data_IF_304431774904
#
_entry.id   IF_304431774904
#
_cell.length_a   1.000
_cell.length_b   1.000
_cell.length_c   1.000
_cell.angle_alpha   90.00
_cell.angle_beta   90.00
_cell.angle_gamma   90.00
#
_symmetry.space_group_name_H-M   'P 1'
#
loop_
_entity.id
_entity.type
_entity.pdbx_description
1 polymer ?
#
# COMPACT_ATOMS: atom_id res chain seq x y z
N UNK A 1 -5.66 -22.09 19.19
CA UNK A 1 -3.94 -21.79 19.15
C UNK A 1 -4.01 -21.59 17.81
N UNK A 2 -3.68 -22.94 16.88
CA UNK A 2 -3.10 -23.21 15.97
C UNK A 2 -4.02 -22.85 14.84
N UNK A 3 -5.46 -22.73 15.04
CA UNK A 3 -6.37 -22.03 13.53
C UNK A 3 -6.50 -21.21 13.76
N UNK A 4 -6.54 -20.36 15.05
CA UNK A 4 -6.23 -19.12 15.13
C UNK A 4 -4.84 -18.24 14.39
N UNK A 5 -3.85 -18.98 14.38
CA UNK A 5 -2.94 -18.39 13.98
C UNK A 5 -2.55 -18.27 12.12
N UNK A 6 -3.11 -19.48 11.67
CA UNK A 6 -3.50 -20.00 10.21
C UNK A 6 -4.73 -19.13 9.95
N UNK A 7 -5.46 -18.51 10.05
CA UNK A 7 -6.75 -17.60 9.85
C UNK A 7 -6.05 -16.59 9.95
N UNK A 8 -5.13 -15.66 11.03
CA UNK A 8 -4.37 -14.33 11.16
C UNK A 8 -3.99 -14.35 9.92
N UNK A 9 -2.69 -15.07 9.67
CA UNK A 9 -2.04 -15.20 8.61
C UNK A 9 -2.69 -15.36 7.15
N UNK A 10 -3.80 -15.70 7.04
CA UNK A 10 -4.41 -15.83 6.08
C UNK A 10 -4.86 -14.50 5.66
N UNK A 11 -5.57 -14.19 6.84
CA UNK A 11 -5.92 -12.80 6.84
C UNK A 11 -5.80 -11.93 6.35
N UNK A 12 -4.27 -11.71 6.56
CA UNK A 12 -2.99 -10.59 6.46
C UNK A 12 -2.42 -10.90 5.18
N UNK A 13 -2.41 -11.85 4.64
CA UNK A 13 -2.53 -12.20 2.76
C UNK A 13 -3.33 -11.77 2.13
N UNK A 14 -4.67 -12.23 2.17
CA UNK A 14 -5.48 -11.38 2.15
C UNK A 14 -5.81 -10.06 1.03
N UNK A 15 -5.47 -9.15 2.68
CA UNK A 15 -5.49 -7.57 2.97
C UNK A 15 -4.74 -7.04 2.23
N UNK A 16 -3.08 -7.65 2.02
CA UNK A 16 -2.16 -7.64 1.41
C UNK A 16 -2.51 -7.23 -0.32
N UNK A 17 -2.85 -8.31 -1.01
CA UNK A 17 -3.62 -8.84 -1.67
C UNK A 17 -4.93 -7.64 -2.52
N UNK A 18 -5.51 -7.90 -1.82
CA UNK A 18 -6.58 -6.52 -1.97
C UNK A 18 -6.09 -5.21 -1.86
N UNK A 19 -4.89 -4.90 -1.00
CA UNK A 19 -4.33 -3.41 -0.87
C UNK A 19 -3.86 -3.57 -2.42
N UNK A 20 -2.74 -4.71 -2.97
CA UNK A 20 -2.29 -4.33 -4.11
C UNK A 20 -2.94 -4.12 -5.66
N UNK A 21 -4.15 -4.59 -5.37
CA UNK A 21 -5.55 -4.32 -6.59
C UNK A 21 -6.02 -3.23 -5.96
N UNK A 22 -6.46 -2.62 -5.29
CA UNK A 22 -6.96 -1.06 -5.32
C UNK A 22 -5.57 0.05 -5.32
N UNK A 23 -4.22 -0.81 -5.43
CA UNK A 23 -3.00 -0.20 -5.80
C UNK A 23 -2.69 0.79 -7.10
N UNK A 24 -2.92 -0.64 -7.73
CA UNK A 24 -3.01 -0.91 -9.29
C UNK A 24 -4.67 -0.05 -9.94
N UNK A 25 -5.41 0.08 -9.13
CA UNK A 25 -6.46 0.62 -9.91
C UNK A 25 -6.25 1.98 -9.38
N UNK A 26 -5.72 3.02 -8.47
CA UNK A 26 -5.65 3.83 -8.11
C UNK A 26 -4.61 4.56 -9.01
N UNK A 27 -3.91 3.46 -9.21
CA UNK A 27 -2.36 4.46 -10.21
C UNK A 27 -3.08 4.27 -11.97
N UNK A 28 -4.00 3.06 -12.35
CA UNK A 28 -4.78 3.43 -13.45
C UNK A 28 -5.46 5.25 -13.47
N UNK A 29 -6.16 5.12 -12.03
CA UNK A 29 -6.93 6.36 -11.81
C UNK A 29 -6.78 7.31 -11.92
N UNK A 30 -5.07 7.89 -11.51
CA UNK A 30 -3.70 8.92 -11.53
C UNK A 30 -3.52 8.76 -12.66
N UNK A 31 -3.82 8.13 -13.85
CA UNK A 31 -2.90 8.18 -14.77
C UNK A 31 -1.78 7.65 -15.18
N UNK A 32 -1.28 6.87 -14.95
CA UNK A 32 0.35 5.78 -14.39
C UNK A 32 0.22 4.76 -15.74
N UNK A 33 0.92 4.53 -16.59
CA UNK A 33 1.11 3.56 -17.14
C UNK A 33 1.98 2.58 -17.05
N UNK A 34 1.97 1.56 -17.94
CA UNK A 34 3.39 0.30 -17.78
C UNK A 34 3.24 -0.32 -16.22
N UNK A 35 1.83 -0.22 -15.71
CA UNK A 35 1.81 -1.01 -14.46
C UNK A 35 1.99 -2.34 -14.34
N UNK A 36 2.98 -2.64 -13.42
CA UNK A 36 3.47 -3.91 -13.57
C UNK A 36 3.14 -4.59 -11.75
N UNK A 37 2.57 -5.62 -11.16
CA UNK A 37 2.49 -6.11 -10.37
C UNK A 37 4.15 -6.93 -10.15
N UNK A 38 4.79 -6.69 -8.98
CA UNK A 38 6.36 -7.56 -8.52
C UNK A 38 5.97 -8.84 -7.89
N UNK A 39 5.06 -8.77 -7.25
CA UNK A 39 4.88 -9.77 -6.58
C UNK A 39 4.39 -11.15 -7.32
N UNK A 40 3.60 -10.96 -8.48
CA UNK A 40 3.29 -11.94 -9.57
C UNK A 40 4.27 -13.00 -9.62
N UNK A 41 4.20 -14.65 -9.51
CA UNK A 41 5.00 -15.49 -9.68
C UNK A 41 6.34 -15.81 -8.58
N UNK A 42 6.96 -15.09 -9.70
CA UNK A 42 8.77 -15.57 -9.35
C UNK A 42 9.66 -14.58 -8.91
N UNK A 43 8.73 -13.03 -8.87
CA UNK A 43 9.68 -11.96 -8.57
C UNK A 43 9.03 -11.20 -7.46
N UNK A 44 9.50 -12.21 -6.42
CA UNK A 44 9.74 -11.90 -4.68
C UNK A 44 10.71 -10.73 -4.82
N UNK A 45 10.20 -9.43 -5.05
CA UNK A 45 11.35 -8.22 -4.88
C UNK A 45 10.83 -7.90 -3.36
N UNK A 46 12.27 -7.11 -3.01
CA UNK A 46 12.00 -6.69 -1.49
C UNK A 46 11.13 -5.70 -0.97
N UNK A 47 11.63 -4.61 -1.80
CA UNK A 47 10.81 -3.48 -1.27
C UNK A 47 9.80 -2.94 -2.55
N UNK A 48 10.02 -3.26 -3.47
CA UNK A 48 8.75 -2.78 -4.72
C UNK A 48 7.79 -4.14 -4.75
N UNK A 49 6.24 -3.45 -4.79
CA UNK A 49 5.24 -4.49 -4.89
C UNK A 49 4.69 -3.51 -6.59
N UNK A 50 4.97 -2.93 -6.88
CA UNK A 50 4.57 -2.25 -8.55
C UNK A 50 5.19 -1.66 -8.64
N UNK A 51 5.72 -1.68 -10.25
CA UNK A 51 6.58 -0.75 -11.40
C UNK A 51 5.32 -0.48 -12.44
N UNK A 52 5.68 0.92 -12.17
CA UNK A 52 4.84 1.71 -13.47
C UNK A 52 5.41 2.94 -13.37
N UNK A 53 4.93 3.76 -14.81
CA UNK A 53 5.61 4.83 -15.41
C UNK A 53 3.97 6.00 -15.62
N UNK A 54 4.38 7.03 -15.40
CA UNK A 54 3.86 8.96 -15.48
C UNK A 54 4.86 9.57 -16.16
N UNK A 55 4.54 10.08 -16.96
CA UNK A 55 5.35 11.23 -17.66
C UNK A 55 6.31 11.05 -18.30
N UNK A 56 7.16 10.26 -18.37
CA UNK A 56 8.54 9.63 -18.57
C UNK A 56 9.17 9.21 -17.68
N UNK A 57 8.48 9.53 -16.49
CA UNK A 57 9.36 8.83 -14.64
C UNK A 57 9.12 7.59 -14.42
N UNK A 58 9.86 6.58 -14.55
CA UNK A 58 9.78 5.40 -14.36
C UNK A 58 9.74 5.18 -11.96
N UNK A 59 8.92 4.55 -11.72
CA UNK A 59 8.74 4.99 -10.28
C UNK A 59 8.84 2.93 -9.90
N UNK A 60 8.91 2.93 -8.77
CA UNK A 60 8.89 1.83 -7.72
C UNK A 60 8.33 1.66 -6.06
N UNK A 61 6.97 1.53 -6.19
CA UNK A 61 6.12 1.41 -5.23
C UNK A 61 6.05 0.25 -4.19
N UNK A 62 6.33 0.76 -2.95
CA UNK A 62 5.63 -0.04 -1.38
C UNK A 62 4.16 -0.21 -1.42
N UNK A 63 3.93 -1.08 -1.14
CA UNK A 63 2.34 -0.98 -0.91
C UNK A 63 2.23 -1.20 0.70
N UNK A 64 1.59 -0.33 1.38
CA UNK A 64 1.45 -0.97 2.63
C UNK A 64 -0.39 -0.76 2.92
N UNK A 65 -1.11 -2.29 2.98
CA UNK A 65 -2.60 -1.93 3.22
C UNK A 65 -3.10 -2.81 4.44
N UNK A 66 -3.85 -1.60 5.64
CA UNK A 66 -3.91 -1.59 6.69
C UNK A 66 -5.58 -1.43 7.26
N UNK A 67 -5.70 -2.01 8.26
CA UNK A 67 -7.15 -1.48 8.72
C UNK A 67 -6.57 0.08 9.37
N UNK A 68 -7.85 0.70 9.45
CA UNK A 68 -7.74 1.81 10.16
C UNK A 68 -7.75 1.65 11.76
N UNK A 69 -8.28 0.82 12.19
CA UNK A 69 -8.26 0.48 13.80
C UNK A 69 -7.43 -0.71 13.95
N UNK A 70 -6.67 -1.20 14.98
CA UNK A 70 -6.27 -2.10 15.73
C UNK A 70 -7.29 -3.22 16.30
N UNK A 71 -7.48 -4.58 16.52
CA UNK A 71 -8.41 -4.97 17.48
C UNK A 71 -8.98 -4.15 18.58
N UNK A 72 -7.86 -3.59 19.01
CA UNK A 72 -8.27 -3.35 20.41
C UNK A 72 -8.79 -1.73 20.68
N UNK A 73 -9.54 -1.63 19.07
CA UNK A 73 -9.77 0.08 19.04
C UNK A 73 -9.20 1.06 18.88
N UNK A 74 -7.92 1.08 19.09
CA UNK A 74 -7.13 2.31 19.13
C UNK A 74 -7.00 2.40 17.26
N UNK A 75 -6.14 3.47 16.70
CA UNK A 75 -5.92 3.92 15.37
C UNK A 75 -4.63 3.33 14.93
N UNK A 76 -4.62 2.79 13.60
CA UNK A 76 -2.99 2.37 13.13
C UNK A 76 -2.60 3.31 12.55
N UNK A 77 -1.67 3.96 13.55
CA UNK A 77 -0.81 5.48 12.62
C UNK A 77 -0.11 5.02 12.03
N UNK A 78 0.56 4.13 12.22
CA UNK A 78 2.34 4.23 11.46
C UNK A 78 2.08 2.76 10.57
N UNK A 79 2.45 2.59 9.52
CA UNK A 79 2.72 1.78 8.63
C UNK A 79 3.72 1.19 8.25
N UNK A 80 4.84 0.33 9.03
CA UNK A 80 5.94 -0.24 9.07
C UNK A 80 6.44 -0.38 7.75
N UNK A 81 7.74 -0.07 7.43
CA UNK A 81 8.15 -0.60 5.81
C UNK A 81 9.31 -1.76 6.12
N UNK A 82 9.59 -1.79 7.19
CA UNK A 82 10.69 -2.79 7.22
C UNK A 82 11.83 -2.22 7.62
N UNK A 83 12.82 -3.26 8.35
CA UNK A 83 14.23 -2.49 8.71
C UNK A 83 15.39 -2.27 7.60
N UNK A 84 15.20 -2.97 6.44
CA UNK A 84 15.98 -2.68 5.45
C UNK A 84 15.40 -2.20 4.26
N UNK A 85 14.14 -1.19 4.53
CA UNK A 85 13.61 -1.04 3.63
C UNK A 85 14.14 0.36 2.36
N UNK A 86 14.95 0.80 3.49
CA UNK A 86 15.87 2.17 2.09
C UNK A 86 16.85 1.30 1.34
N UNK A 87 17.42 0.59 2.24
CA UNK A 87 18.78 -0.77 1.47
C UNK A 87 18.15 -1.15 -0.17
N UNK A 88 16.87 -1.64 0.40
CA UNK A 88 16.42 -2.68 -0.49
C UNK A 88 16.00 -2.02 -2.07
N UNK A 89 14.95 -0.27 -1.56
CA UNK A 89 14.18 0.34 -1.79
C UNK A 89 15.86 1.31 -3.29
N UNK A 90 16.77 1.22 -2.65
CA UNK A 90 18.02 2.05 -3.45
C UNK A 90 18.25 0.87 -4.54
N UNK A 91 18.76 -0.84 -4.12
CA UNK A 91 18.66 -1.59 -4.93
C UNK A 91 17.32 -1.52 -6.22
N UNK A 92 16.21 -1.59 -5.89
CA UNK A 92 15.42 -1.51 -6.48
C UNK A 92 15.03 -0.18 -7.41
N UNK A 93 15.50 0.81 -7.25
CA UNK A 93 15.66 2.32 -8.09
C UNK A 93 17.18 1.93 -9.10
N UNK A 94 17.72 1.28 -8.82
CA UNK A 94 19.00 0.85 -9.75
C UNK A 94 18.72 -0.07 -10.59
N UNK A 95 18.16 -1.48 -10.12
CA UNK A 95 17.52 -2.61 -10.98
C UNK A 95 16.74 -2.14 -12.06
N UNK A 96 15.45 -1.10 -12.13
CA UNK A 96 14.60 -0.88 -12.71
C UNK A 96 14.53 0.67 -13.18
N UNK A 97 15.72 1.70 -12.87
CA UNK A 97 16.15 2.90 -13.36
C UNK A 97 14.86 3.60 -13.18
N UNK A 98 14.70 3.95 -11.64
CA UNK A 98 12.81 4.35 -11.27
C UNK A 98 13.62 4.94 -9.78
N UNK A 99 12.28 5.42 -9.41
CA UNK A 99 12.13 6.44 -7.93
C UNK A 99 11.68 5.52 -7.06
N UNK A 100 12.01 5.45 -5.88
CA UNK A 100 11.02 4.84 -5.00
C UNK A 100 9.79 5.39 -4.35
N UNK A 101 8.94 5.25 -4.42
CA UNK A 101 7.67 5.81 -3.76
C UNK A 101 7.19 4.72 -2.77
N UNK A 102 6.04 5.14 -1.90
CA UNK A 102 5.19 4.36 -0.84
C UNK A 102 4.05 4.87 -1.26
N UNK A 103 3.46 4.26 -0.93
CA UNK A 103 1.72 4.00 -1.15
C UNK A 103 0.81 3.31 -0.07
N UNK A 104 0.29 4.18 1.12
CA UNK A 104 -0.82 3.53 2.16
C UNK A 104 -1.72 3.72 1.79
N UNK A 105 -2.75 2.09 2.43
CA UNK A 105 -4.14 2.21 1.85
C UNK A 105 -4.60 1.57 3.24
N UNK A 106 -5.98 2.78 3.17
CA UNK A 106 -5.95 2.36 4.67
C UNK A 106 -7.62 2.08 4.81
N UNK A 107 -8.01 1.07 5.04
CA UNK A 107 -9.26 0.56 4.89
C UNK A 107 -9.93 0.77 6.38
N UNK A 108 -11.47 1.55 6.06
CA UNK A 108 -12.32 1.54 7.33
C UNK A 108 -13.21 0.59 6.89
N UNK A 109 -14.76 0.27 7.40
CA UNK A 109 -15.41 -0.44 7.36
C UNK A 109 -16.42 -0.33 6.24
N UNK A 110 -16.41 0.75 5.62
CA UNK A 110 -17.21 1.17 4.49
C UNK A 110 -16.44 2.51 3.57
N UNK A 111 -15.23 2.11 3.72
CA UNK A 111 -14.43 3.27 2.98
C UNK A 111 -13.18 2.97 2.89
N UNK A 112 -12.13 3.70 2.27
CA UNK A 112 -10.80 3.16 2.36
C UNK A 112 -10.02 4.76 1.78
N UNK A 113 -9.03 4.91 1.92
CA UNK A 113 -8.39 5.85 1.69
C UNK A 113 -6.61 6.04 1.44
N UNK A 114 -6.10 6.41 0.36
CA UNK A 114 -5.04 6.20 -0.67
C UNK A 114 -3.68 7.26 -0.28
N UNK A 115 -3.04 6.96 0.22
CA UNK A 115 -1.59 8.26 0.58
C UNK A 115 -0.41 7.46 -0.36
N UNK A 116 -0.08 8.76 -1.25
CA UNK A 116 1.22 8.55 -1.90
C UNK A 116 2.03 9.66 -1.72
N UNK A 117 3.54 9.26 -1.69
CA UNK A 117 4.41 9.68 -1.77
C UNK A 117 5.69 9.56 -1.88
N UNK A 118 6.85 9.75 -2.11
CA UNK A 118 8.07 10.05 -1.83
C UNK A 118 8.70 9.12 -1.24
N UNK A 119 9.68 8.08 -1.08
CA UNK A 119 10.28 7.36 -0.12
C UNK A 119 11.36 8.85 0.84
N UNK A 120 11.87 9.48 -0.46
CA UNK A 120 13.11 10.44 0.10
C UNK A 120 12.00 10.93 1.37
N UNK A 121 11.16 11.83 0.90
CA UNK A 121 10.25 12.63 1.86
C UNK A 121 9.86 12.04 3.38
N UNK A 122 10.06 10.66 3.57
CA UNK A 122 9.92 10.02 4.93
C UNK A 122 11.69 10.18 5.84
N UNK A 123 12.54 11.05 5.49
CA UNK A 123 13.38 11.31 6.03
C UNK A 123 14.03 10.00 7.07
N UNK A 124 14.47 9.06 5.81
CA UNK A 124 14.13 7.65 6.82
C UNK A 124 13.91 7.25 8.03
N UNK A 125 12.39 7.58 7.82
CA UNK A 125 11.32 7.37 8.86
C UNK A 125 11.01 5.54 8.56
N UNK A 126 11.17 4.56 9.63
CA UNK A 126 10.52 3.35 9.99
C UNK A 126 9.19 3.08 9.27
N UNK A 127 8.71 3.92 9.54
CA UNK A 127 7.11 3.75 8.97
C UNK A 127 6.60 4.81 8.01
N UNK A 128 5.49 4.74 7.48
CA UNK A 128 4.69 5.39 6.86
C UNK A 128 3.60 6.34 7.88
N UNK A 129 4.14 7.91 8.46
CA UNK A 129 3.39 8.38 9.17
C UNK A 129 1.59 8.43 9.09
N UNK A 130 0.89 7.53 9.14
CA UNK A 130 -0.38 7.60 7.85
C UNK A 130 -1.37 9.01 8.86
N UNK A 131 -0.99 9.28 10.47
CA UNK A 131 -1.91 10.22 10.89
C UNK A 131 -1.38 11.37 10.39
N UNK A 132 -0.14 11.77 10.09
CA UNK A 132 -0.08 12.90 9.40
C UNK A 132 -0.28 12.87 7.72
N UNK A 133 -0.22 12.03 6.87
CA UNK A 133 -0.79 11.72 5.74
C UNK A 133 -2.38 12.30 6.16
N UNK A 134 -3.19 11.51 6.45
CA UNK A 134 -4.81 12.14 6.45
C UNK A 134 -4.43 13.54 6.83
N UNK A 135 -3.51 14.88 7.76
CA UNK A 135 -4.09 15.39 7.87
C UNK A 135 -3.29 16.68 6.79
N UNK A 136 -3.05 15.75 5.49
CA UNK A 136 -2.13 16.35 4.32
C UNK A 136 -0.64 16.97 4.66
N UNK A 137 -0.34 16.28 5.50
CA UNK A 137 1.53 16.88 6.19
C UNK A 137 2.42 16.40 5.16
N UNK A 138 2.19 15.22 5.40
CA UNK A 138 3.13 14.13 4.58
C UNK A 138 2.33 13.53 3.29
N UNK A 139 2.95 13.38 2.08
CA UNK A 139 2.68 12.93 0.75
C UNK A 139 1.23 13.20 0.28
N UNK A 140 0.58 12.68 -0.57
CA UNK A 140 -0.10 12.81 -1.61
C UNK A 140 -1.67 12.41 -0.63
N UNK A 141 -2.93 13.17 -0.56
CA UNK A 141 -4.10 12.22 -0.42
C UNK A 141 -4.62 12.10 -1.90
N UNK A 142 -4.82 10.73 -2.64
CA UNK A 142 -5.75 10.13 -3.91
C UNK A 142 -7.03 10.14 -3.30
N UNK A 143 -7.98 11.06 -3.36
CA UNK A 143 -9.17 11.09 -3.54
C UNK A 143 -9.67 10.33 -4.45
N UNK A 144 -10.15 8.68 -4.40
CA UNK A 144 -10.93 7.65 -5.24
C UNK A 144 -12.35 8.38 -5.24
N UNK A 145 -12.94 8.83 -6.30
CA UNK A 145 -14.36 9.21 -6.65
C UNK A 145 -15.10 9.10 -5.44
N UNK A 146 -15.71 9.89 -4.75
CA UNK A 146 -16.60 9.88 -3.67
C UNK A 146 -17.81 9.15 -4.14
N UNK A 147 -17.76 8.25 -5.11
CA UNK A 147 -19.22 7.79 -5.47
C UNK A 147 -18.94 5.87 -4.94
N UNK A 148 -18.10 5.54 -4.86
CA UNK A 148 -17.73 4.26 -4.64
C UNK A 148 -17.44 3.84 -2.73
N UNK A 149 -18.61 4.21 -2.52
CA UNK A 149 -18.47 3.22 -1.09
C UNK A 149 -18.04 1.82 -1.41
N UNK A 150 -17.40 1.07 -0.67
CA UNK A 150 -16.95 -0.41 -0.67
C UNK A 150 -17.55 -0.65 0.53
N UNK A 151 -18.48 -1.55 0.48
CA UNK A 151 -18.63 -2.71 1.96
C UNK A 151 -17.60 -3.75 2.15
N UNK A 152 -16.58 -3.36 3.07
CA UNK A 152 -15.69 -4.58 3.09
C UNK A 152 -16.62 -5.83 3.93
N UNK A 153 -17.43 -5.46 4.83
CA UNK A 153 -18.18 -6.34 6.02
C UNK A 153 -19.05 -7.15 4.49
N UNK A 154 -19.22 -6.55 3.47
CA UNK A 154 -20.06 -7.29 2.90
C UNK A 154 -19.38 -8.39 1.86
N UNK A 155 -18.05 -8.03 1.47
CA UNK A 155 -17.26 -8.52 0.46
C UNK A 155 -16.14 -9.70 1.44
N UNK A 156 -15.95 -9.63 2.34
CA UNK A 156 -15.10 -10.31 3.48
C UNK A 156 -15.88 -11.27 4.17
N UNK A 157 -17.08 -10.82 4.37
CA UNK A 157 -17.70 -12.05 5.09
C UNK A 157 -18.61 -12.54 4.35
N UNK A 158 -18.90 -12.66 3.01
CA UNK A 158 -19.84 -13.15 2.09
C UNK A 158 -19.27 -14.21 1.65
N UNK A 159 -19.20 -15.70 2.27
CA UNK A 159 -19.11 -16.62 1.69
C UNK A 159 -19.54 -16.47 0.05
N UNK A 160 -18.07 -16.79 -0.48
CA UNK A 160 -17.88 -16.87 -1.73
C UNK A 160 -18.26 -18.54 -2.01
#
# INVERSE_FOLDING_TARGET
MYNENIKEAARKKSLGELGELFAIKALVDQKFDRIRNLNDKTMNEAFADIECEKDGLRYVISVKARNKFQKDGRLNTRYNLGSDAYVNAKIAEQKYNAVAHWMAIQFDQKSFSIYFGSLNDLYKSKAIPVDKCEKGIVGEIWELNKRHYFDFDYYINKEI
#
